data_IF_043427475889
#
_entry.id   IF_043427475889
#
_cell.length_a   1.000
_cell.length_b   1.000
_cell.length_c   1.000
_cell.angle_alpha   90.00
_cell.angle_beta   90.00
_cell.angle_gamma   90.00
#
_symmetry.space_group_name_H-M   'P 1'
#
loop_
_entity.id
_entity.type
_entity.pdbx_description
1 polymer ?
#
# COMPACT_ATOMS: atom_id res chain seq x y z
N UNK A 1 1.73 0.83 -5.70
CA UNK A 1 0.87 -0.54 -5.69
C UNK A 1 0.91 -1.33 -4.56
N UNK A 2 -0.04 -1.65 -3.97
CA UNK A 2 0.50 -2.73 -2.61
C UNK A 2 -0.85 -3.74 -2.77
N UNK A 3 -0.93 -5.10 -3.15
CA UNK A 3 -1.48 -6.05 -2.62
C UNK A 3 -2.11 -6.20 -1.49
N UNK A 4 -3.39 -6.34 -1.45
CA UNK A 4 -3.88 -6.36 0.07
C UNK A 4 -3.36 -7.25 0.75
N UNK A 5 -3.40 -8.41 0.37
CA UNK A 5 -3.68 -9.89 1.27
C UNK A 5 -2.06 -10.23 1.75
N UNK A 6 -1.67 -10.48 0.82
CA UNK A 6 0.22 -10.58 1.19
C UNK A 6 0.73 -8.94 1.43
N UNK A 7 0.86 -7.86 1.35
CA UNK A 7 1.42 -6.72 1.22
C UNK A 7 2.64 -6.62 -0.03
N UNK A 8 2.41 -7.69 -0.91
CA UNK A 8 3.24 -7.44 -1.97
C UNK A 8 3.74 -6.28 -2.84
N UNK A 9 4.68 -5.89 -2.71
CA UNK A 9 4.85 -3.82 -3.47
C UNK A 9 4.79 -4.42 -4.64
N UNK A 10 4.25 -3.18 -5.22
CA UNK A 10 4.46 -2.84 -6.44
C UNK A 10 4.80 -1.42 -6.86
N UNK A 11 5.85 -0.84 -7.38
CA UNK A 11 5.90 0.49 -7.76
C UNK A 11 7.23 0.76 -8.91
N UNK A 12 7.27 1.43 -9.34
CA UNK A 12 7.35 1.91 -10.76
C UNK A 12 7.79 3.40 -10.69
N UNK A 13 9.43 3.78 -11.90
CA UNK A 13 9.15 5.25 -11.86
C UNK A 13 8.74 6.32 -12.81
N UNK A 14 8.01 6.57 -12.80
CA UNK A 14 7.11 7.71 -13.49
C UNK A 14 7.71 9.18 -13.72
N UNK A 15 7.95 10.33 -14.77
CA UNK A 15 8.56 11.26 -15.32
C UNK A 15 6.93 12.41 -14.52
N UNK A 16 6.54 11.94 -14.68
CA UNK A 16 4.85 12.91 -14.17
C UNK A 16 3.74 11.96 -13.73
N UNK A 17 2.90 12.56 -12.52
CA UNK A 17 2.20 12.05 -11.97
C UNK A 17 0.47 12.52 -12.43
N UNK A 18 0.59 12.03 -14.09
CA UNK A 18 -0.23 12.00 -14.55
C UNK A 18 -1.62 11.17 -15.02
N UNK A 19 -2.66 11.27 -14.70
CA UNK A 19 -3.60 9.91 -15.08
C UNK A 19 -3.31 8.68 -16.19
N UNK A 20 -2.58 9.33 -17.41
CA UNK A 20 -2.31 8.31 -18.42
C UNK A 20 -1.01 7.32 -17.46
N UNK A 21 -0.03 7.99 -16.83
CA UNK A 21 0.90 7.46 -16.76
C UNK A 21 0.63 6.44 -15.19
N UNK A 22 -0.34 6.87 -14.64
CA UNK A 22 -0.98 6.15 -13.49
C UNK A 22 -1.33 4.96 -14.07
N UNK A 23 -2.48 4.98 -15.25
CA UNK A 23 -3.15 4.06 -15.87
C UNK A 23 -1.90 2.58 -16.58
N UNK A 24 -0.77 3.35 -17.07
CA UNK A 24 0.38 2.73 -17.73
C UNK A 24 1.05 1.63 -16.74
N UNK A 25 1.35 2.15 -15.20
CA UNK A 25 2.05 1.37 -14.35
C UNK A 25 0.93 0.53 -13.59
N UNK A 26 -0.36 1.02 -13.22
CA UNK A 26 -1.95 0.20 -13.36
C UNK A 26 -1.48 -1.07 -14.25
N UNK A 27 -1.54 -0.75 -15.59
CA UNK A 27 -1.87 -1.63 -16.69
C UNK A 27 -0.65 -2.72 -16.46
N UNK A 28 0.64 -2.27 -16.13
CA UNK A 28 1.87 -3.40 -16.34
C UNK A 28 1.88 -4.02 -15.20
N UNK A 29 1.24 -3.84 -13.77
CA UNK A 29 0.89 -4.32 -12.30
C UNK A 29 0.15 -5.60 -12.95
N UNK A 30 -1.52 -5.21 -13.36
CA UNK A 30 -2.57 -6.29 -13.55
C UNK A 30 -1.68 -7.31 -14.71
N UNK A 31 -0.97 -7.03 -15.26
CA UNK A 31 -0.74 -8.07 -16.38
C UNK A 31 0.18 -9.21 -15.38
N UNK A 32 0.78 -8.86 -14.39
CA UNK A 32 1.34 -10.07 -13.39
C UNK A 32 0.42 -10.31 -12.60
N UNK A 33 -0.64 -9.34 -11.82
CA UNK A 33 -1.31 -9.84 -10.67
C UNK A 33 -2.47 -9.94 -11.07
N UNK A 34 -3.12 -9.62 -12.44
CA UNK A 34 -4.13 -9.95 -12.77
C UNK A 34 -5.28 -8.57 -12.49
N UNK A 35 -6.07 -8.47 -13.24
CA UNK A 35 -7.21 -6.87 -12.68
C UNK A 35 -7.98 -7.15 -11.85
N UNK A 36 -7.81 -6.47 -10.36
CA UNK A 36 -8.33 -6.99 -9.33
C UNK A 36 -9.89 -6.45 -9.55
N UNK A 37 -10.95 -6.95 -8.86
CA UNK A 37 -12.03 -6.47 -8.25
C UNK A 37 -12.74 -5.36 -7.71
N UNK A 38 -11.35 -4.68 -7.35
CA UNK A 38 -11.55 -3.39 -6.32
C UNK A 38 -9.86 -2.53 -6.05
N UNK A 39 -10.15 -1.79 -6.37
CA UNK A 39 -8.94 -0.54 -6.02
C UNK A 39 -9.62 0.73 -4.93
N UNK A 40 -8.69 0.54 -3.98
CA UNK A 40 -8.61 1.71 -2.92
C UNK A 40 -7.37 2.53 -3.34
N UNK A 41 -8.01 3.86 -3.54
CA UNK A 41 -7.22 4.72 -3.74
C UNK A 41 -7.52 5.97 -2.98
N UNK A 42 -6.65 6.87 -3.05
CA UNK A 42 -6.60 8.55 -2.61
C UNK A 42 -7.70 9.33 -3.47
N UNK A 43 -7.93 10.57 -3.07
CA UNK A 43 -8.48 11.85 -4.04
C UNK A 43 -7.93 12.66 -4.84
N UNK A 44 -6.56 11.36 -5.28
CA UNK A 44 -5.43 12.50 -5.84
C UNK A 44 -6.23 13.00 -7.48
N UNK A 45 -5.98 13.76 -8.03
CA UNK A 45 -6.42 14.32 -9.14
C UNK A 45 -6.28 13.19 -10.41
N UNK A 46 -4.89 13.13 -10.38
CA UNK A 46 -4.54 11.57 -11.27
C UNK A 46 -6.28 10.46 -11.40
N UNK A 47 -6.26 10.34 -10.14
CA UNK A 47 -7.14 9.01 -9.78
C UNK A 47 -8.99 9.67 -10.51
N UNK A 48 -9.03 10.71 -9.94
CA UNK A 48 -10.04 11.00 -10.11
C UNK A 48 -10.86 11.90 -11.62
N UNK A 49 -9.98 11.63 -12.30
CA UNK A 49 -10.25 11.98 -13.91
C UNK A 49 -10.72 11.00 -14.76
N UNK A 50 -11.50 11.80 -15.55
CA UNK A 50 -12.94 10.99 -15.98
C UNK A 50 -12.04 9.61 -16.59
N UNK A 51 -10.80 9.62 -17.43
CA UNK A 51 -9.73 8.81 -18.04
C UNK A 51 -9.82 8.01 -16.98
N UNK A 52 -9.33 8.01 -16.21
CA UNK A 52 -9.46 7.21 -14.96
C UNK A 52 -10.42 6.36 -14.44
N UNK A 53 -11.11 7.29 -14.54
CA UNK A 53 -12.96 6.09 -14.46
C UNK A 53 -12.93 5.20 -15.84
N UNK A 54 -12.68 6.01 -16.76
CA UNK A 54 -13.62 5.25 -17.99
C UNK A 54 -12.50 3.65 -18.05
N UNK A 55 -11.11 3.71 -17.75
CA UNK A 55 -10.25 2.76 -17.70
C UNK A 55 -10.37 1.99 -16.61
N UNK A 56 -11.41 2.48 -15.29
CA UNK A 56 -11.57 1.26 -14.67
C UNK A 56 -12.62 0.38 -14.86
N UNK A 57 -14.05 0.77 -15.21
CA UNK A 57 -15.40 0.93 -15.89
C UNK A 57 -15.18 -0.22 -16.88
N UNK A 58 -14.05 -0.04 -17.99
CA UNK A 58 -13.71 -0.97 -19.44
C UNK A 58 -13.26 -2.04 -18.20
N UNK A 59 -12.19 -2.01 -17.52
CA UNK A 59 -11.97 -3.44 -16.78
C UNK A 59 -12.65 -3.62 -15.82
N UNK A 60 -14.02 -3.68 -15.47
CA UNK A 60 -14.80 -3.91 -13.94
C UNK A 60 -14.18 -4.06 -12.77
N UNK A 61 -13.49 -2.72 -13.05
CA UNK A 61 -12.74 -2.54 -11.44
C UNK A 61 -14.02 -1.47 -10.30
N UNK A 62 -14.15 -2.13 -9.42
CA UNK A 62 -14.51 -1.20 -8.46
C UNK A 62 -13.59 -0.34 -7.88
N UNK A 63 -13.89 1.32 -8.42
CA UNK A 63 -12.84 2.26 -7.33
C UNK A 63 -13.69 2.61 -6.23
N UNK A 64 -13.10 2.25 -4.99
CA UNK A 64 -13.17 2.93 -3.37
C UNK A 64 -12.30 3.76 -2.86
N UNK A 65 -12.87 5.19 -3.07
CA UNK A 65 -12.18 6.46 -2.96
C UNK A 65 -12.13 6.34 -1.34
N UNK A 66 -10.57 6.52 -1.00
CA UNK A 66 -10.52 6.89 0.78
C UNK A 66 -11.17 8.35 0.93
N UNK A 67 -11.92 8.40 2.06
CA UNK A 67 -12.64 9.07 3.15
C UNK A 67 -11.28 10.53 2.65
N UNK A 68 -11.96 11.88 3.03
CA UNK A 68 -10.97 12.99 2.89
C UNK A 68 -10.77 12.71 4.33
N UNK A 69 -9.36 13.17 4.49
CA UNK A 69 -8.64 13.72 5.87
C UNK A 69 -8.53 12.19 6.89
N UNK A 70 -8.45 11.01 6.23
CA UNK A 70 -8.68 9.37 7.30
C UNK A 70 -7.56 8.73 6.45
N UNK A 71 -6.25 9.55 6.69
CA UNK A 71 -4.87 8.68 6.72
C UNK A 71 -4.91 7.56 7.00
N UNK A 72 -5.37 7.12 8.29
CA UNK A 72 -5.53 5.79 8.91
C UNK A 72 -5.76 4.62 8.32
N UNK A 73 -6.90 4.87 6.50
CA UNK A 73 -6.99 4.13 6.20
C UNK A 73 -6.15 3.49 4.92
N UNK A 74 -5.43 4.46 4.72
CA UNK A 74 -4.10 4.13 3.60
C UNK A 74 -3.12 3.88 5.00
N UNK A 75 -2.99 3.20 5.84
CA UNK A 75 -1.97 3.09 6.91
C UNK A 75 -0.86 2.38 5.76
N UNK A 76 -1.16 1.16 5.70
CA UNK A 76 -0.26 0.02 4.42
C UNK A 76 0.14 0.47 3.54
N UNK A 77 0.21 1.50 2.62
CA UNK A 77 0.46 2.04 1.56
C UNK A 77 1.08 3.17 1.72
N UNK A 78 0.79 3.96 2.60
CA UNK A 78 1.70 5.18 3.30
C UNK A 78 3.20 4.65 4.31
N UNK A 79 3.03 3.67 5.02
CA UNK A 79 4.24 2.64 5.76
C UNK A 79 5.09 2.14 4.41
N UNK A 80 4.59 1.77 3.82
CA UNK A 80 5.38 0.73 2.53
C UNK A 80 5.86 2.03 1.23
N UNK A 81 5.12 3.06 1.31
CA UNK A 81 5.89 3.78 0.76
C UNK A 81 6.69 5.37 1.12
N UNK A 82 6.52 5.15 2.80
CA UNK A 82 7.85 5.30 3.02
C UNK A 82 9.14 4.71 3.50
N UNK A 83 8.91 3.66 3.71
CA UNK A 83 9.98 2.20 3.89
C UNK A 83 10.85 2.66 2.34
N UNK A 84 10.26 2.56 0.96
CA UNK A 84 10.90 2.83 -0.28
C UNK A 84 11.13 3.87 -0.29
N UNK A 85 10.77 5.07 0.18
CA UNK A 85 11.50 6.48 0.21
C UNK A 85 12.63 6.54 0.63
N UNK A 86 12.94 6.17 2.23
CA UNK A 86 13.80 5.83 2.89
C UNK A 86 14.47 5.30 2.77
N UNK A 87 14.46 3.63 1.92
CA UNK A 87 15.59 2.92 1.48
C UNK A 87 16.45 3.79 -0.01
N UNK A 88 15.39 4.23 -0.47
CA UNK A 88 15.89 5.20 -1.88
C UNK A 88 17.01 6.23 -1.29
N UNK A 89 16.35 6.72 -0.18
CA UNK A 89 17.54 8.28 0.22
C UNK A 89 18.76 7.02 0.86
N UNK A 90 18.57 6.32 1.47
CA UNK A 90 19.83 5.56 1.87
C UNK A 90 20.86 4.82 0.99
N UNK A 91 20.17 4.47 -0.28
CA UNK A 91 20.76 3.40 -1.50
C UNK A 91 21.47 4.74 -2.32
N UNK A 92 20.81 5.78 -2.02
CA UNK A 92 21.44 7.05 -3.39
C UNK A 92 21.99 8.36 -2.29
N UNK A 93 22.29 7.64 -1.83
CA UNK A 93 23.39 9.17 -0.91
C UNK A 93 24.63 9.72 -1.71
N UNK A 94 25.30 8.50 -2.52
CA UNK A 94 26.80 9.29 -3.23
C UNK A 94 26.41 9.33 -4.66
N UNK A 95 24.71 9.23 -5.24
CA UNK A 95 24.47 8.99 -6.73
C UNK A 95 22.60 9.32 -6.75
N UNK A 96 22.77 10.38 -6.42
CA UNK A 96 21.41 10.86 -6.07
C UNK A 96 20.34 10.95 -7.81
N UNK A 97 21.19 10.94 -8.19
CA UNK A 97 20.47 11.26 -10.07
C UNK A 97 20.14 9.48 -10.65
N UNK A 98 20.59 8.90 -9.74
CA UNK A 98 20.75 7.47 -10.47
C UNK A 98 19.49 7.04 -9.01
N UNK A 99 18.94 7.87 -8.51
CA UNK A 99 17.92 6.30 -7.38
C UNK A 99 16.94 5.67 -7.67
N UNK A 100 16.83 5.48 -9.31
CA UNK A 100 15.47 4.97 -9.74
C UNK A 100 16.04 3.31 -10.77
N UNK A 101 17.68 3.36 -10.55
CA UNK A 101 18.20 2.13 -10.45
C UNK A 101 18.23 1.26 -9.21
N UNK A 102 18.07 1.95 -8.15
CA UNK A 102 17.91 1.19 -7.04
C UNK A 102 16.45 0.44 -6.76
N UNK A 103 15.62 1.15 -6.97
CA UNK A 103 13.96 0.89 -7.23
C UNK A 103 13.84 -0.64 -7.26
N UNK A 104 14.47 -1.38 -8.50
CA UNK A 104 13.95 -2.98 -8.50
C UNK A 104 14.80 -3.52 -7.27
N UNK A 105 16.20 -3.09 -6.70
CA UNK A 105 16.89 -3.84 -5.63
C UNK A 105 15.95 -4.05 -4.70
N UNK A 106 15.55 -2.69 -4.33
CA UNK A 106 15.06 -2.02 -3.26
C UNK A 106 13.53 -2.76 -2.80
N UNK A 107 12.47 -3.03 -4.24
CA UNK A 107 11.27 -3.62 -4.37
C UNK A 107 11.25 -5.32 -3.93
N UNK A 108 12.52 -5.85 -4.53
CA UNK A 108 12.98 -7.08 -4.19
C UNK A 108 13.34 -7.62 -3.10
N UNK A 109 14.17 -6.40 -2.15
CA UNK A 109 14.12 -6.64 -0.76
C UNK A 109 13.19 -6.74 0.14
N UNK A 110 12.45 -6.28 -0.21
CA UNK A 110 11.29 -5.42 0.67
C UNK A 110 10.07 -6.58 0.29
N UNK A 111 10.40 -7.52 -1.20
CA UNK A 111 9.17 -8.59 -1.35
C UNK A 111 10.11 -9.73 -0.58
N UNK A 112 11.60 -10.35 -0.58
CA UNK A 112 12.17 -11.11 0.34
C UNK A 112 11.65 -10.84 1.59
N UNK A 113 11.47 -9.74 2.20
CA UNK A 113 11.90 -9.67 3.18
C UNK A 113 10.35 -10.62 4.37
N UNK A 114 10.92 -11.20 5.59
CA UNK A 114 9.86 -11.60 6.40
C UNK A 114 8.75 -10.53 7.05
N UNK A 115 7.89 -10.82 6.96
CA UNK A 115 6.85 -9.68 7.72
C UNK A 115 6.73 -10.07 9.16
N UNK A 116 6.67 -9.56 10.58
CA UNK A 116 6.85 -10.02 11.62
C UNK A 116 5.35 -10.20 11.66
N UNK A 117 4.04 -9.84 11.35
CA UNK A 117 2.94 -9.69 11.27
C UNK A 117 2.17 -10.80 10.93
N UNK A 118 3.04 -11.45 9.69
CA UNK A 118 2.37 -12.91 8.73
C UNK A 118 3.95 -13.67 8.99
N UNK A 119 4.87 -13.30 9.93
CA UNK A 119 5.93 -14.51 9.74
C UNK A 119 6.19 -14.89 8.58
N UNK A 120 5.62 -14.51 7.45
CA UNK A 120 6.15 -14.73 5.70
C UNK A 120 6.53 -13.74 5.08
N UNK A 121 7.37 -13.85 4.05
CA UNK A 121 7.72 -13.28 3.03
C UNK A 121 6.51 -12.54 2.46
N UNK A 122 6.58 -11.27 1.68
CA UNK A 122 5.45 -11.37 0.49
C UNK A 122 5.82 -12.05 -0.94
N UNK A 123 6.70 -12.14 -1.32
CA UNK A 123 6.87 -12.99 -2.26
C UNK A 123 6.59 -14.47 -1.99
N UNK A 124 6.83 -14.95 -0.88
CA UNK A 124 6.20 -16.46 -0.51
C UNK A 124 4.99 -16.35 -0.72
N UNK A 125 4.13 -15.38 0.18
CA UNK A 125 2.72 -14.83 0.36
C UNK A 125 2.35 -14.97 -1.20
N UNK A 126 2.85 -14.86 -2.35
CA UNK A 126 2.20 -14.42 -3.49
C UNK A 126 2.83 -15.32 -4.31
N UNK A 127 3.69 -16.37 -4.34
CA UNK A 127 4.26 -17.09 -5.45
C UNK A 127 4.25 -18.72 -5.10
N UNK A 128 4.48 -19.27 -3.51
CA UNK A 128 4.23 -19.86 -2.62
C UNK A 128 5.58 -20.54 -2.10
N UNK A 129 6.67 -20.04 -2.99
CA UNK A 129 7.92 -20.45 -3.12
C UNK A 129 8.69 -19.04 -1.82
N UNK A 130 10.12 -19.29 -1.29
CA UNK A 130 10.98 -18.24 -1.23
C UNK A 130 11.88 -17.87 -2.61
N UNK A 131 12.22 -16.19 -2.57
CA UNK A 131 12.74 -16.05 -3.54
C UNK A 131 14.18 -16.22 -3.53
N UNK A 132 15.10 -16.79 -4.54
CA UNK A 132 16.63 -17.44 -4.10
C UNK A 132 17.19 -16.03 -3.87
N UNK A 133 17.41 -15.79 -2.86
CA UNK A 133 18.80 -14.50 -2.33
C UNK A 133 19.98 -15.53 -2.76
N UNK A 134 21.10 -14.25 -3.50
CA UNK A 134 22.32 -14.77 -3.56
C UNK A 134 23.40 -15.36 -2.80
N UNK A 135 22.88 -15.42 -1.60
CA UNK A 135 23.21 -15.74 0.13
C UNK A 135 22.65 -16.60 0.96
N UNK A 136 21.55 -17.58 0.09
CA UNK A 136 20.73 -18.66 0.87
C UNK A 136 21.38 -20.21 0.12
N UNK A 137 21.74 -20.69 1.22
CA UNK A 137 21.72 -22.23 0.52
C UNK A 137 20.36 -22.96 -0.29
N UNK A 138 19.96 -22.99 -1.02
CA UNK A 138 18.98 -23.79 -1.64
C UNK A 138 18.59 -25.17 -0.69
N UNK A 139 17.58 -25.67 0.05
CA UNK A 139 17.70 -26.69 0.80
C UNK A 139 16.06 -26.84 -0.77
N UNK A 140 16.68 -28.04 -0.79
CA UNK A 140 16.11 -28.91 -2.34
C UNK A 140 14.57 -29.68 -1.70
N UNK A 141 14.37 -29.78 -0.56
CA UNK A 141 12.98 -29.99 0.05
C UNK A 141 11.85 -29.21 -0.04
N UNK A 142 12.22 -27.94 -0.09
CA UNK A 142 11.06 -26.82 -0.14
C UNK A 142 10.56 -26.67 -1.37
N UNK A 143 11.03 -27.60 -2.43
CA UNK A 143 10.57 -27.47 -3.78
C UNK A 143 9.17 -27.88 -4.26
N UNK A 144 8.48 -28.82 -2.76
CA UNK A 144 7.03 -28.74 -2.99
C UNK A 144 6.32 -28.63 -2.23
N UNK A 145 5.58 -27.63 -2.19
CA UNK A 145 4.18 -27.33 -1.51
C UNK A 145 3.50 -27.07 -2.30
N UNK A 146 2.67 -28.24 -1.86
CA UNK A 146 1.31 -28.51 -2.74
C UNK A 146 0.05 -27.46 -2.77
N UNK A 147 -0.58 -26.64 -3.47
CA UNK A 147 -1.44 -26.04 -3.93
C UNK A 147 -2.18 -26.28 -2.90
N UNK A 148 -2.32 -27.01 -1.79
CA UNK A 148 -4.07 -27.20 -0.77
C UNK A 148 -2.57 -26.51 0.74
N UNK A 149 -1.30 -26.85 0.51
CA UNK A 149 -1.09 -26.05 1.68
C UNK A 149 -1.18 -24.56 1.18
N UNK A 150 -0.71 -24.18 0.31
CA UNK A 150 -0.63 -22.72 -0.15
C UNK A 150 -1.93 -21.74 0.08
N UNK A 151 -3.37 -22.59 -0.14
CA UNK A 151 -4.59 -22.16 0.10
C UNK A 151 -4.51 -22.24 1.85
N UNK A 152 -4.43 -23.51 2.19
CA UNK A 152 -4.39 -23.46 4.24
C UNK A 152 -3.54 -21.85 4.47
N UNK A 153 -2.16 -21.54 4.35
CA UNK A 153 -1.83 -20.20 4.74
C UNK A 153 -2.33 -19.43 4.37
N UNK A 154 -2.89 -19.19 2.98
CA UNK A 154 -3.59 -17.77 2.76
C UNK A 154 -4.91 -17.85 3.16
N UNK A 155 -5.66 -18.65 3.62
CA UNK A 155 -6.87 -18.52 4.84
C UNK A 155 -6.51 -18.36 5.88
N UNK A 156 -5.43 -19.08 6.56
CA UNK A 156 -4.69 -18.33 7.91
C UNK A 156 -4.30 -16.82 7.70
N UNK A 157 -3.70 -16.96 6.59
CA UNK A 157 -3.48 -14.96 6.87
C UNK A 157 -4.73 -14.15 6.60
N UNK A 158 -5.59 -14.36 6.48
CA UNK A 158 -6.61 -13.89 6.18
C UNK A 158 -7.37 -13.68 7.22
N UNK A 159 -7.22 -14.64 8.15
CA UNK A 159 -8.35 -15.19 9.58
C UNK A 159 -7.35 -14.32 10.41
N UNK A 160 -5.92 -14.32 10.24
CA UNK A 160 -4.99 -13.64 11.23
C UNK A 160 -4.96 -12.42 10.97
N UNK A 161 -5.06 -12.01 9.61
CA UNK A 161 -5.31 -10.43 9.59
C UNK A 161 -6.76 -9.64 9.89
N UNK A 162 -7.69 -10.57 10.11
CA UNK A 162 -9.29 -10.06 10.64
C UNK A 162 -9.06 -9.94 12.06
N UNK A 163 -8.69 -11.14 12.57
CA UNK A 163 -8.04 -11.39 14.22
C UNK A 163 -7.32 -10.53 14.82
N UNK A 164 -6.07 -10.33 13.97
CA UNK A 164 -5.54 -8.80 14.09
C UNK A 164 -5.23 -7.55 14.04
N UNK A 165 -6.25 -7.57 13.12
CA UNK A 165 -7.06 -5.92 13.73
C UNK A 165 -7.00 -5.61 14.61
N UNK A 166 -5.99 -4.56 15.23
CA UNK A 166 -6.51 -4.08 16.67
C UNK A 166 -7.40 -3.67 16.60
N UNK A 167 -8.80 -3.67 17.42
CA UNK A 167 -9.78 -3.01 17.47
C UNK A 167 -8.95 -2.02 18.29
N UNK A 168 -9.06 -0.62 17.28
CA UNK A 168 -8.70 0.82 17.49
C UNK A 168 -9.83 1.10 18.78
N UNK A 169 -9.69 0.97 20.21
CA UNK A 169 -10.82 1.48 21.25
C UNK A 169 -9.61 2.73 20.68
N UNK A 170 -10.35 4.39 20.12
CA UNK A 170 -10.20 5.07 20.64
C UNK A 170 -11.23 5.06 22.25
N UNK A 171 -10.86 6.67 22.59
CA UNK A 171 -11.02 6.80 23.91
C UNK A 171 -12.69 6.13 24.78
N UNK A 172 -12.82 5.26 25.52
CA UNK A 172 -13.99 4.67 26.22
C UNK A 172 -15.45 4.97 25.53
N UNK A 173 -15.60 6.09 25.13
CA UNK A 173 -17.09 6.20 24.26
C UNK A 173 -16.70 6.66 22.98
N UNK A 174 -16.84 5.54 22.16
CA UNK A 174 -17.26 5.98 20.58
C UNK A 174 -18.45 6.62 20.17
N UNK A 175 -19.08 7.86 20.27
CA UNK A 175 -20.47 8.29 20.16
C UNK A 175 -20.78 7.28 18.49
N UNK A 176 -21.98 6.87 18.51
CA UNK A 176 -22.97 6.48 17.79
C UNK A 176 -23.79 7.76 17.52
N UNK A 177 -23.53 7.27 16.09
CA UNK A 177 -24.41 8.67 15.07
C UNK A 177 -25.76 7.89 14.93
N UNK A 178 -26.91 8.65 14.77
CA UNK A 178 -28.59 8.20 14.05
C UNK A 178 -28.65 9.45 13.15
N UNK A 179 -29.41 8.94 12.18
CA UNK A 179 -30.06 9.56 11.32
C UNK A 179 -30.36 10.72 11.93
N UNK A 180 -29.84 12.13 11.14
CA UNK A 180 -30.51 13.58 11.14
C UNK A 180 -29.81 13.85 12.43
N UNK A 181 -28.40 13.22 13.45
CA UNK A 181 -28.00 13.92 14.04
C UNK A 181 -26.92 15.19 13.28
N UNK A 182 -26.60 16.51 13.92
CA UNK A 182 -25.46 17.50 14.05
C UNK A 182 -24.35 17.02 14.46
N UNK A 183 -23.47 16.59 13.45
CA UNK A 183 -22.43 16.64 13.71
C UNK A 183 -21.38 17.82 13.24
N UNK A 184 -20.14 17.72 13.72
CA UNK A 184 -19.33 19.09 13.25
C UNK A 184 -18.56 18.35 12.58
N UNK A 185 -18.30 19.14 11.48
CA UNK A 185 -16.72 18.76 10.48
C UNK A 185 -16.33 19.54 10.24
N UNK A 186 -14.65 19.05 10.96
CA UNK A 186 -13.60 19.71 11.15
C UNK A 186 -12.84 20.58 10.09
N UNK A 187 -13.35 22.20 10.23
CA UNK A 187 -12.75 22.75 8.81
C UNK A 187 -11.41 23.20 9.09
N UNK A 188 -11.25 22.97 8.04
CA UNK A 188 -9.17 22.93 7.79
C UNK A 188 -8.73 24.29 7.32
N UNK A 189 -9.69 25.45 6.76
CA UNK A 189 -9.18 26.91 6.41
C UNK A 189 -8.72 27.84 7.67
N UNK A 190 -9.24 27.26 9.05
CA UNK A 190 -9.43 27.77 10.02
C UNK A 190 -8.18 28.03 10.40
N UNK A 191 -7.32 26.79 10.41
CA UNK A 191 -5.97 26.11 11.29
C UNK A 191 -4.68 26.71 11.23
N UNK A 192 -4.34 28.42 9.99
CA UNK A 192 -3.62 29.03 9.71
C UNK A 192 -3.50 30.13 10.06
N UNK A 193 -4.67 30.84 10.98
CA UNK A 193 -4.14 32.31 11.29
C UNK A 193 -4.11 32.35 13.14
N UNK A 194 -3.97 31.39 14.13
CA UNK A 194 -4.16 31.19 15.42
C UNK A 194 -2.89 31.42 16.03
N UNK A 195 -1.59 31.87 15.40
CA UNK A 195 -0.06 31.82 16.06
C UNK A 195 0.69 33.22 15.39
N UNK A 196 0.45 34.12 15.54
CA UNK A 196 1.04 35.21 15.59
C UNK A 196 0.68 36.19 16.32
N UNK A 197 0.47 36.23 17.59
CA UNK A 197 1.13 36.96 18.74
C UNK A 197 1.42 36.70 19.80
N UNK A 198 2.41 36.46 19.89
CA UNK A 198 3.20 37.12 21.43
C UNK A 198 4.72 37.75 20.67
N UNK A 199 4.35 39.05 20.64
CA UNK A 199 5.77 39.87 20.31
C UNK A 199 6.27 40.09 21.90
N UNK A 200 7.65 40.43 22.41
CA UNK A 200 8.72 41.56 23.20
C UNK A 200 8.51 40.61 24.27
N UNK A 201 9.79 40.63 24.91
CA UNK A 201 11.24 41.38 25.23
C UNK A 201 12.13 40.85 24.39
#
# INVERSE_FOLDING_TARGET
MVEVLTGFPFAEATTDTTAVSAIQVLSKSFSIFGIPSRITIDRGTSFTSNKFNEYCNYNNIMINLLPAYQPEWAGAVEKLSYTVRYSITKSSIHQKDLWDNYLNKILFALRARVHSKTGYSPYFLFFGIEPNLSNTLIDESYLIQSKEARVTELDKLAASRFGLQCDRFGSSKVPVFEKQDLVIILNKSIRKESEKSYQTV
#
